data_IF_433130656585
#
_entry.id   IF_433130656585
#
_cell.length_a   1.000
_cell.length_b   1.000
_cell.length_c   1.000
_cell.angle_alpha   90.00
_cell.angle_beta   90.00
_cell.angle_gamma   90.00
#
_symmetry.space_group_name_H-M   'P 1'
#
loop_
_entity.id
_entity.type
_entity.pdbx_description
1 polymer ?
#
# COMPACT_ATOMS: atom_id res chain seq x y z
N UNK A 1 -46.75 68.99 -15.93
CA UNK A 1 -46.14 68.06 -14.79
C UNK A 1 -46.54 68.14 -13.65
N UNK A 2 -47.03 66.98 -12.90
CA UNK A 2 -47.41 67.16 -11.40
C UNK A 2 -45.85 66.82 -10.85
N UNK A 3 -46.20 67.49 -9.44
CA UNK A 3 -44.83 66.98 -8.42
C UNK A 3 -44.61 65.54 -8.87
N UNK A 4 -45.73 64.61 -8.96
CA UNK A 4 -45.66 63.37 -8.86
C UNK A 4 -45.08 62.51 -9.98
N UNK A 5 -45.25 63.00 -11.00
CA UNK A 5 -44.92 62.77 -12.78
C UNK A 5 -42.62 63.00 -12.42
N UNK A 6 -42.87 64.12 -11.87
CA UNK A 6 -40.90 64.74 -11.31
C UNK A 6 -40.50 63.68 -10.75
N UNK A 7 -41.03 63.25 -9.21
CA UNK A 7 -40.51 62.00 -8.62
C UNK A 7 -40.20 60.62 -9.28
N UNK A 8 -41.45 59.97 -9.99
CA UNK A 8 -41.35 58.76 -10.93
C UNK A 8 -40.34 58.81 -12.04
N UNK A 9 -40.00 60.12 -12.67
CA UNK A 9 -39.49 60.62 -13.60
C UNK A 9 -37.90 60.42 -12.89
N UNK A 10 -37.41 61.31 -11.70
CA UNK A 10 -36.24 60.94 -10.97
C UNK A 10 -35.89 59.50 -10.74
N UNK A 11 -37.22 59.06 -9.75
CA UNK A 11 -37.55 57.52 -9.48
C UNK A 11 -36.09 56.41 -11.01
N UNK A 12 -37.27 56.42 -12.64
CA UNK A 12 -36.87 55.61 -13.35
C UNK A 12 -35.83 56.22 -14.18
N UNK A 13 -35.15 57.42 -14.10
CA UNK A 13 -33.58 57.61 -14.83
C UNK A 13 -33.10 58.05 -13.67
N UNK A 14 -33.13 58.77 -12.40
CA UNK A 14 -32.05 58.76 -11.69
C UNK A 14 -31.05 57.08 -10.89
N UNK A 15 -32.19 56.25 -10.45
CA UNK A 15 -31.71 55.36 -9.68
C UNK A 15 -31.45 54.20 -10.61
N UNK A 16 -31.71 53.73 -11.93
CA UNK A 16 -31.43 52.37 -12.31
C UNK A 16 -29.77 52.57 -12.72
N UNK A 17 -29.61 53.64 -13.15
CA UNK A 17 -28.23 53.70 -13.65
C UNK A 17 -27.00 53.80 -12.48
N UNK A 18 -27.46 54.35 -10.97
CA UNK A 18 -26.57 53.83 -9.82
C UNK A 18 -26.89 52.39 -9.60
N UNK A 19 -27.82 52.03 -9.47
CA UNK A 19 -28.25 50.41 -9.57
C UNK A 19 -27.16 49.26 -9.96
N UNK A 20 -27.14 50.07 -11.94
CA UNK A 20 -26.24 49.35 -12.59
C UNK A 20 -24.93 49.16 -12.57
N UNK A 21 -24.44 50.50 -12.13
CA UNK A 21 -23.25 50.65 -11.79
C UNK A 21 -22.70 50.27 -10.20
N UNK A 22 -23.73 49.90 -9.59
CA UNK A 22 -23.41 49.25 -8.52
C UNK A 22 -23.30 47.74 -8.62
N UNK A 23 -23.96 47.20 -9.49
CA UNK A 23 -24.04 45.81 -10.24
C UNK A 23 -22.81 45.43 -10.51
N UNK A 24 -22.56 46.40 -11.60
CA UNK A 24 -21.45 46.36 -12.49
C UNK A 24 -20.34 45.99 -11.65
N UNK A 25 -20.08 46.54 -10.73
CA UNK A 25 -19.04 46.99 -9.59
C UNK A 25 -18.84 45.65 -8.88
N UNK A 26 -20.01 45.39 -8.17
CA UNK A 26 -19.57 43.85 -7.65
C UNK A 26 -19.33 42.84 -8.48
N UNK A 27 -20.07 42.78 -9.84
CA UNK A 27 -19.70 41.59 -10.55
C UNK A 27 -18.04 41.48 -11.02
N UNK A 28 -17.69 42.78 -11.09
CA UNK A 28 -16.23 43.43 -11.51
C UNK A 28 -14.94 42.57 -10.31
N UNK A 29 -15.71 43.19 -8.43
CA UNK A 29 -15.25 42.84 -7.77
C UNK A 29 -15.34 40.99 -7.64
N UNK A 30 -16.40 40.45 -7.90
CA UNK A 30 -16.66 38.69 -7.82
C UNK A 30 -15.27 38.31 -9.16
N UNK A 31 -15.43 38.72 -10.01
CA UNK A 31 -14.55 38.07 -11.38
C UNK A 31 -13.46 38.46 -10.64
N UNK A 32 -12.53 39.53 -9.81
CA UNK A 32 -11.48 39.62 -9.46
C UNK A 32 -10.96 38.59 -8.38
N UNK A 33 -11.88 38.32 -7.58
CA UNK A 33 -12.13 37.64 -6.64
C UNK A 33 -11.62 35.80 -7.21
N UNK A 34 -12.24 35.73 -8.33
CA UNK A 34 -12.30 34.45 -8.91
C UNK A 34 -10.88 34.09 -9.86
N UNK A 35 -10.19 35.05 -10.43
CA UNK A 35 -9.29 35.03 -10.78
C UNK A 35 -8.07 35.15 -9.62
N UNK A 36 -8.22 35.70 -9.02
CA UNK A 36 -6.97 35.40 -7.68
C UNK A 36 -6.94 34.00 -7.14
N UNK A 37 -8.35 33.69 -6.58
CA UNK A 37 -8.80 32.21 -6.37
C UNK A 37 -8.24 31.21 -6.85
N UNK A 38 -8.25 31.05 -8.43
CA UNK A 38 -7.61 30.75 -9.55
C UNK A 38 -6.31 30.35 -9.60
N UNK A 39 -5.72 31.58 -9.56
CA UNK A 39 -4.11 31.50 -9.50
C UNK A 39 -3.37 30.96 -8.39
N UNK A 40 -4.06 30.91 -7.15
CA UNK A 40 -3.85 30.65 -5.63
C UNK A 40 -4.07 28.98 -6.44
N UNK A 41 -4.98 28.47 -6.51
CA UNK A 41 -5.12 26.93 -6.57
C UNK A 41 -3.94 26.60 -7.94
N UNK A 42 -3.73 27.41 -9.23
CA UNK A 42 -2.47 27.21 -10.02
C UNK A 42 -1.35 27.05 -8.97
N UNK A 43 -1.25 28.23 -8.27
CA UNK A 43 0.38 27.97 -7.51
C UNK A 43 0.34 26.87 -6.66
N UNK A 44 -0.33 26.52 -5.99
CA UNK A 44 -0.18 25.27 -5.43
C UNK A 44 -0.41 24.37 -5.70
N UNK A 45 -1.02 23.77 -6.57
CA UNK A 45 -0.82 23.13 -7.86
C UNK A 45 0.52 22.61 -8.31
N UNK A 46 0.99 23.44 -8.95
CA UNK A 46 1.97 23.67 -9.81
C UNK A 46 3.57 23.46 -8.29
N UNK A 47 3.07 23.78 -6.89
CA UNK A 47 3.84 23.78 -6.29
C UNK A 47 3.99 21.95 -5.34
N UNK A 48 2.71 21.70 -5.48
CA UNK A 48 3.08 19.81 -5.77
C UNK A 48 3.23 19.21 -6.62
N UNK A 49 2.99 19.32 -8.01
CA UNK A 49 3.73 18.60 -8.73
C UNK A 49 5.17 18.90 -8.86
N UNK A 50 5.87 20.24 -8.48
CA UNK A 50 7.29 20.15 -8.04
C UNK A 50 7.85 19.42 -7.25
N UNK A 51 7.16 19.45 -6.40
CA UNK A 51 7.64 18.33 -4.59
C UNK A 51 7.75 16.92 -4.85
N UNK A 52 5.95 16.87 -6.01
CA UNK A 52 6.09 15.15 -6.53
C UNK A 52 7.49 14.74 -7.24
N UNK A 53 7.37 16.06 -8.65
CA UNK A 53 8.84 15.36 -9.52
C UNK A 53 10.48 15.59 -8.66
N UNK A 54 10.46 16.47 -7.82
CA UNK A 54 11.52 16.17 -6.64
C UNK A 54 12.30 15.07 -5.92
N UNK A 55 10.64 14.71 -5.39
CA UNK A 55 10.70 13.55 -4.41
C UNK A 55 11.13 12.08 -5.50
N UNK A 56 10.28 12.09 -6.41
CA UNK A 56 9.91 11.08 -7.85
C UNK A 56 11.77 11.16 -8.49
N UNK A 57 12.12 12.10 -8.18
CA UNK A 57 13.30 12.38 -8.55
C UNK A 57 14.84 12.11 -7.82
N UNK A 58 14.76 12.37 -6.57
CA UNK A 58 15.52 12.16 -5.52
C UNK A 58 15.15 10.43 -5.39
N UNK A 59 14.10 9.41 -5.54
CA UNK A 59 14.06 8.62 -5.46
C UNK A 59 14.83 7.50 -6.54
N UNK A 60 14.85 7.92 -7.56
CA UNK A 60 15.28 7.60 -8.78
C UNK A 60 17.00 7.89 -8.67
N UNK A 61 17.61 8.44 -7.81
CA UNK A 61 19.16 8.95 -7.91
C UNK A 61 19.46 7.69 -6.58
N UNK A 62 18.29 7.46 -5.90
CA UNK A 62 18.88 6.73 -4.71
C UNK A 62 19.45 5.30 -5.39
N UNK A 63 19.36 4.94 -6.24
CA UNK A 63 19.28 3.37 -6.90
C UNK A 63 20.55 3.40 -7.62
N UNK A 64 21.81 2.95 -6.85
CA UNK A 64 22.70 2.40 -7.69
C UNK A 64 22.78 1.08 -8.72
N UNK A 65 23.43 1.27 -9.91
CA UNK A 65 23.30 -0.08 -10.84
C UNK A 65 23.70 -1.04 -9.70
N UNK A 66 24.37 -1.25 -8.64
CA UNK A 66 24.40 -2.13 -7.78
C UNK A 66 23.83 -2.73 -6.65
N UNK A 67 22.99 -1.74 -6.05
CA UNK A 67 21.64 -1.94 -5.56
C UNK A 67 20.64 -2.30 -6.38
N UNK A 68 20.02 -2.17 -7.60
CA UNK A 68 20.02 -3.11 -8.21
C UNK A 68 20.29 -4.42 -8.47
N UNK A 69 21.38 -4.60 -8.81
CA UNK A 69 21.65 -5.93 -8.67
C UNK A 69 21.66 -6.79 -7.85
N UNK A 70 21.91 -6.18 -6.44
CA UNK A 70 21.62 -7.13 -5.19
C UNK A 70 20.44 -7.17 -5.00
N UNK A 71 19.60 -6.44 -5.28
CA UNK A 71 18.12 -6.69 -4.69
C UNK A 71 17.46 -7.47 -5.82
N UNK A 72 17.57 -7.84 -7.33
CA UNK A 72 17.63 -8.74 -8.22
C UNK A 72 17.89 -10.10 -7.46
N UNK A 73 18.91 -10.06 -6.87
CA UNK A 73 19.99 -11.55 -6.19
C UNK A 73 18.80 -11.88 -5.12
N UNK A 74 18.43 -10.96 -4.63
CA UNK A 74 17.69 -11.03 -2.99
C UNK A 74 16.81 -11.55 -3.42
N UNK A 75 15.69 -10.89 -4.22
CA UNK A 75 14.14 -10.94 -4.85
C UNK A 75 14.67 -12.38 -5.72
N UNK A 76 15.42 -13.12 -6.08
CA UNK A 76 15.79 -14.71 -6.84
C UNK A 76 15.65 -15.47 -5.83
N UNK A 77 17.06 -15.08 -4.64
CA UNK A 77 16.93 -16.18 -3.85
C UNK A 77 15.66 -16.06 -3.21
N UNK A 78 14.54 -15.07 -2.83
CA UNK A 78 13.81 -15.52 -1.96
C UNK A 78 12.68 -16.27 -2.75
N UNK A 79 12.59 -15.94 -4.26
CA UNK A 79 11.59 -16.76 -5.20
C UNK A 79 11.95 -18.38 -4.79
N UNK A 80 13.48 -18.75 -5.11
CA UNK A 80 13.71 -19.99 -4.96
C UNK A 80 13.34 -20.83 -3.59
N UNK A 81 13.22 -20.67 -2.31
CA UNK A 81 13.01 -21.01 -0.89
C UNK A 81 11.03 -20.93 -1.22
N UNK A 82 10.33 -20.10 -1.94
CA UNK A 82 9.01 -19.98 -2.40
C UNK A 82 8.97 -21.55 -2.93
N UNK A 83 9.46 -21.47 -4.06
CA UNK A 83 9.58 -22.38 -4.83
C UNK A 83 9.22 -23.96 -4.29
N UNK A 84 10.26 -23.78 -3.70
CA UNK A 84 10.71 -24.71 -3.00
C UNK A 84 9.58 -25.58 -1.81
N UNK A 85 9.10 -24.25 -1.17
CA UNK A 85 7.53 -24.57 -0.44
C UNK A 85 6.62 -25.05 -1.41
N UNK A 86 6.52 -24.35 -2.43
CA UNK A 86 5.38 -25.30 -3.64
C UNK A 86 5.52 -26.62 -4.04
N UNK A 87 6.96 -26.68 -4.10
CA UNK A 87 7.14 -27.92 -4.71
C UNK A 87 7.08 -29.27 -3.36
N UNK A 88 8.11 -28.61 -2.33
CA UNK A 88 7.61 -29.84 -1.23
C UNK A 88 7.21 -30.10 -0.65
N UNK A 89 5.46 -29.23 -0.17
CA UNK A 89 4.47 -29.10 0.33
C UNK A 89 3.36 -29.41 -0.86
N UNK A 90 3.22 -29.36 -1.57
CA UNK A 90 2.20 -29.32 -2.48
C UNK A 90 0.90 -27.98 -2.25
N UNK A 91 1.61 -26.86 -1.94
CA UNK A 91 1.27 -25.49 -1.87
C UNK A 91 0.81 -25.08 -3.53
N UNK A 92 0.10 -24.65 -3.48
CA UNK A 92 -1.04 -23.88 -5.16
C UNK A 92 -0.06 -22.44 -5.37
N UNK A 93 0.17 -22.09 -3.80
CA UNK A 93 1.25 -20.74 -3.90
C UNK A 93 1.89 -20.67 -2.44
N UNK A 94 3.17 -20.09 -2.87
CA UNK A 94 3.84 -19.56 -2.08
C UNK A 94 4.37 -18.22 -2.10
N UNK A 95 3.88 -16.82 -1.12
CA UNK A 95 4.57 -15.76 -1.44
C UNK A 95 5.31 -15.16 -0.22
N UNK A 96 6.10 -13.59 -0.60
CA UNK A 96 6.83 -13.57 0.52
C UNK A 96 6.29 -12.10 0.82
N UNK A 97 5.91 -11.48 2.05
CA UNK A 97 4.85 -10.32 1.58
C UNK A 97 5.81 -9.45 2.97
N UNK A 98 6.42 -7.97 2.46
CA UNK A 98 7.48 -7.18 3.00
C UNK A 98 6.77 -6.00 3.81
N UNK A 99 7.10 -5.17 4.90
CA UNK A 99 6.09 -4.36 5.50
C UNK A 99 7.29 -3.11 5.31
N UNK A 100 6.49 -1.91 4.83
CA UNK A 100 7.18 -0.86 4.52
C UNK A 100 6.18 0.54 4.75
N UNK A 101 6.78 1.81 4.34
CA UNK A 101 6.14 2.91 4.72
C UNK A 101 6.03 3.86 3.52
N UNK A 102 6.12 2.98 2.16
CA UNK A 102 5.72 3.53 0.70
C UNK A 102 7.59 4.12 0.36
N UNK A 103 8.21 3.36 0.54
CA UNK A 103 9.81 3.98 -0.11
C UNK A 103 11.15 3.70 0.53
N UNK A 104 10.59 3.12 2.02
CA UNK A 104 12.08 2.35 2.56
C UNK A 104 11.43 1.23 3.69
N UNK A 105 12.13 0.52 3.07
CA UNK A 105 11.52 -0.98 3.43
C UNK A 105 11.92 -1.16 5.61
N UNK A 106 12.98 -0.28 6.19
CA UNK A 106 13.71 -0.71 7.44
C UNK A 106 13.68 0.40 8.36
N UNK A 107 13.52 1.68 8.17
CA UNK A 107 13.29 2.15 9.32
C UNK A 107 12.16 2.92 10.10
N UNK A 108 11.48 2.63 9.96
CA UNK A 108 10.15 2.61 10.71
C UNK A 108 9.74 2.20 11.37
N UNK A 109 8.87 1.91 13.00
CA UNK A 109 8.55 1.58 13.86
C UNK A 109 6.83 1.31 13.73
N UNK A 110 6.36 1.95 12.63
CA UNK A 110 5.17 1.70 12.56
C UNK A 110 5.04 1.59 10.74
N UNK A 111 5.27 0.60 10.31
CA UNK A 111 4.66 0.09 8.82
C UNK A 111 3.05 0.31 8.87
N UNK A 112 3.16 1.06 7.88
CA UNK A 112 1.27 1.03 7.80
C UNK A 112 1.09 0.39 6.38
N UNK A 113 2.33 0.38 5.17
CA UNK A 113 1.64 -1.05 4.57
C UNK A 113 2.59 -2.15 4.18
N UNK A 114 2.10 -2.83 3.18
CA UNK A 114 2.56 -4.25 3.00
C UNK A 114 2.69 -4.61 1.44
N UNK A 115 3.44 -4.96 0.78
CA UNK A 115 3.35 -5.23 -0.61
C UNK A 115 4.21 -6.57 -0.75
N UNK A 116 3.56 -7.56 -1.76
CA UNK A 116 4.27 -8.77 -2.21
C UNK A 116 5.55 -8.57 -2.69
N UNK A 117 6.91 -8.86 -2.81
CA UNK A 117 7.89 -8.98 -2.87
C UNK A 117 8.61 -9.91 -3.83
N UNK A 118 7.78 -11.37 -3.63
CA UNK A 118 8.16 -12.35 -4.37
C UNK A 118 7.13 -13.45 -4.46
N UNK A 119 6.48 -14.09 -5.12
CA UNK A 119 5.38 -14.98 -5.20
C UNK A 119 5.94 -16.48 -6.46
N UNK A 120 6.01 -17.46 -5.88
CA UNK A 120 6.22 -19.08 -6.43
C UNK A 120 4.09 -19.39 -6.74
N UNK A 121 4.17 -20.26 -7.95
CA UNK A 121 2.69 -20.89 -7.76
C UNK A 121 2.85 -21.81 -8.62
N UNK A 122 2.16 -22.80 -8.30
CA UNK A 122 2.04 -23.83 -9.28
C UNK A 122 1.67 -23.72 -10.98
N UNK A 123 1.57 -24.62 -11.63
CA UNK A 123 1.04 -25.04 -13.03
C UNK A 123 -0.65 -24.29 -13.42
N UNK A 124 -1.12 -24.35 -12.72
CA UNK A 124 -2.80 -24.35 -12.47
C UNK A 124 -3.50 -22.85 -11.70
N UNK A 125 -2.57 -22.55 -10.99
CA UNK A 125 -2.54 -21.07 -10.44
C UNK A 125 -2.35 -19.82 -11.05
N UNK A 126 -3.32 -18.40 -10.81
CA UNK A 126 -2.55 -17.35 -11.33
C UNK A 126 -2.04 -16.62 -10.56
N UNK A 127 -0.73 -16.10 -11.21
CA UNK A 127 -0.11 -15.07 -10.10
C UNK A 127 -0.44 -13.88 -9.97
N UNK A 128 -0.49 -13.53 -8.53
CA UNK A 128 -1.02 -12.03 -7.76
C UNK A 128 -0.18 -10.94 -7.26
N UNK A 129 0.80 -11.30 -7.88
CA UNK A 129 2.05 -10.37 -6.79
C UNK A 129 1.85 -8.77 -7.36
N UNK A 130 1.25 -8.45 -8.94
CA UNK A 130 0.73 -7.13 -9.31
C UNK A 130 -0.08 -6.87 -8.51
N UNK A 131 -0.95 -7.31 -7.73
CA UNK A 131 -2.47 -7.36 -7.57
C UNK A 131 -2.05 -6.93 -6.10
N UNK A 132 -1.52 -6.91 -5.39
CA UNK A 132 -1.46 -6.44 -3.75
C UNK A 132 0.17 -5.86 -3.59
N UNK A 133 0.37 -4.77 -3.94
CA UNK A 133 0.97 -3.64 -3.75
C UNK A 133 0.56 -2.15 -2.96
N UNK A 134 1.76 -1.93 -1.79
CA UNK A 134 1.17 -0.88 -1.22
C UNK A 134 -0.31 -1.31 -0.32
N UNK A 135 -0.58 -2.14 -0.17
CA UNK A 135 -1.56 -2.53 0.83
C UNK A 135 -1.81 -2.04 1.96
N UNK A 136 -3.33 -1.69 2.77
CA UNK A 136 -2.82 -0.93 4.01
C UNK A 136 -3.15 -2.17 4.85
N UNK A 137 -2.04 -2.30 6.01
CA UNK A 137 -1.81 -3.58 7.10
C UNK A 137 -3.24 -3.22 7.71
N UNK A 138 -4.01 -2.26 8.10
CA UNK A 138 -4.78 -2.09 9.17
C UNK A 138 -6.24 -3.47 8.22
N UNK A 139 -6.10 -3.60 7.03
CA UNK A 139 -6.98 -4.76 6.13
C UNK A 139 -6.89 -5.97 7.01
N UNK A 140 -5.80 -5.98 7.34
CA UNK A 140 -5.74 -7.97 8.22
C UNK A 140 -4.87 -7.74 9.54
N UNK A 141 -5.55 -6.65 10.35
CA UNK A 141 -5.03 -6.20 11.83
C UNK A 141 -5.25 -7.34 12.72
N UNK A 142 -5.71 -8.37 12.47
CA UNK A 142 -6.10 -9.70 13.43
C UNK A 142 -4.91 -10.20 12.88
N UNK A 143 -4.52 -10.69 11.88
CA UNK A 143 -3.67 -11.52 11.40
C UNK A 143 -2.39 -11.53 11.43
N UNK A 144 -2.16 -10.02 11.29
CA UNK A 144 -0.87 -9.06 11.71
C UNK A 144 -0.59 -8.96 13.71
N UNK A 145 -1.66 -9.00 14.40
CA UNK A 145 -1.17 -9.19 15.86
C UNK A 145 -1.08 -10.23 16.10
N UNK A 146 -1.33 -11.89 15.44
CA UNK A 146 -1.32 -13.02 15.42
C UNK A 146 0.38 -12.98 15.12
N UNK A 147 0.44 -12.34 13.82
CA UNK A 147 2.10 -12.90 13.77
C UNK A 147 2.70 -12.13 14.27
N UNK A 148 2.76 -11.43 14.93
CA UNK A 148 3.40 -10.18 15.91
C UNK A 148 3.63 -10.73 17.69
N UNK A 149 2.45 -11.51 17.57
CA UNK A 149 2.13 -12.24 19.03
C UNK A 149 2.71 -14.02 18.98
N UNK A 150 2.92 -14.28 18.19
CA UNK A 150 2.91 -15.72 17.75
C UNK A 150 4.29 -16.29 16.95
N UNK A 151 4.16 -15.24 15.83
CA UNK A 151 5.31 -15.49 15.17
C UNK A 151 5.00 -16.51 13.92
N UNK A 152 3.77 -16.70 13.81
CA UNK A 152 2.45 -17.76 13.00
C UNK A 152 1.47 -17.60 12.82
N UNK A 153 0.77 -18.31 12.03
CA UNK A 153 -1.00 -18.51 12.10
C UNK A 153 -1.19 -19.12 11.18
N UNK A 154 -1.95 -20.19 11.29
CA UNK A 154 -2.42 -21.23 10.25
C UNK A 154 -3.80 -21.42 10.33
N UNK A 155 -4.50 -21.20 9.29
CA UNK A 155 -5.70 -21.24 8.71
C UNK A 155 -6.34 -22.53 8.05
N UNK A 156 -6.80 -23.49 8.56
CA UNK A 156 -7.01 -25.10 7.99
C UNK A 156 -8.28 -24.97 7.26
N UNK A 157 -9.23 -23.64 7.47
CA UNK A 157 -10.63 -23.91 6.85
C UNK A 157 -10.70 -22.32 6.89
N UNK A 158 -10.49 -21.86 5.80
CA UNK A 158 -11.00 -20.18 5.67
C UNK A 158 -12.73 -19.72 5.66
N UNK A 159 -12.97 -20.85 5.57
CA UNK A 159 -14.98 -20.56 5.85
C UNK A 159 -14.85 -20.50 7.40
N UNK A 160 -14.01 -20.82 8.28
CA UNK A 160 -14.43 -20.64 9.79
C UNK A 160 -14.03 -19.29 10.29
N UNK A 161 -13.24 -18.42 9.36
CA UNK A 161 -13.42 -17.11 9.48
C UNK A 161 -14.72 -16.06 9.02
N UNK A 162 -15.53 -16.88 8.55
CA UNK A 162 -16.42 -16.14 8.16
C UNK A 162 -17.39 -15.36 9.33
N UNK A 163 -17.37 -15.85 10.80
CA UNK A 163 -18.31 -15.75 11.47
C UNK A 163 -16.96 -14.87 12.68
N UNK A 164 -15.91 -15.32 12.34
CA UNK A 164 -14.67 -14.75 13.57
C UNK A 164 -14.15 -13.38 13.16
N UNK A 165 -13.97 -13.76 12.00
CA UNK A 165 -13.13 -12.50 11.43
C UNK A 165 -14.15 -12.53 9.80
N UNK A 166 -15.10 -11.63 9.43
CA UNK A 166 -15.18 -11.61 7.93
C UNK A 166 -14.56 -10.57 7.49
N UNK A 167 -13.44 -9.87 7.84
CA UNK A 167 -12.39 -9.17 7.14
C UNK A 167 -11.46 -10.31 6.34
N UNK A 168 -10.83 -10.25 7.17
CA UNK A 168 -9.94 -11.60 6.51
C UNK A 168 -9.97 -12.92 5.99
N UNK A 169 -11.77 -13.24 5.92
CA UNK A 169 -12.29 -14.43 5.14
C UNK A 169 -12.69 -13.83 4.14
N UNK A 170 -13.42 -12.49 3.91
CA UNK A 170 -13.31 -12.10 2.52
C UNK A 170 -12.33 -11.95 1.77
N UNK A 171 -10.98 -11.02 2.16
CA UNK A 171 -9.63 -10.84 1.74
C UNK A 171 -9.21 -12.78 1.15
N UNK A 172 -9.29 -13.17 2.21
CA UNK A 172 -8.71 -14.50 1.74
C UNK A 172 -9.33 -15.65 0.42
N UNK A 173 -10.61 -15.02 0.85
CA UNK A 173 -11.84 -16.03 -0.36
C UNK A 173 -11.41 -15.15 -1.51
N UNK A 174 -10.55 -14.02 -1.51
CA UNK A 174 -11.03 -13.55 -3.19
C UNK A 174 -9.48 -13.89 -3.64
N UNK A 175 -8.62 -14.73 -2.93
CA UNK A 175 -7.30 -14.83 -3.23
C UNK A 175 -7.91 -16.71 -3.75
N UNK A 176 -9.23 -17.28 -3.57
CA UNK A 176 -9.23 -18.57 -3.84
C UNK A 176 -8.63 -19.54 -3.02
N UNK A 177 -8.34 -19.58 -2.01
CA UNK A 177 -7.68 -19.60 -0.56
C UNK A 177 -8.71 -20.89 0.10
N UNK A 178 -8.58 -21.91 0.16
CA UNK A 178 -9.31 -22.79 1.22
C UNK A 178 -8.50 -23.29 2.56
N UNK A 179 -7.34 -23.54 2.34
CA UNK A 179 -6.07 -23.33 3.63
C UNK A 179 -4.91 -22.53 3.79
N UNK A 180 -4.48 -21.60 4.13
CA UNK A 180 -3.20 -21.09 4.30
C UNK A 180 -2.53 -20.82 5.75
N UNK A 181 -1.22 -21.30 5.43
CA UNK A 181 -0.26 -21.20 6.39
C UNK A 181 0.50 -19.96 6.54
N UNK A 182 0.80 -18.91 7.64
CA UNK A 182 1.57 -17.83 7.46
C UNK A 182 3.02 -17.98 8.63
N UNK A 183 4.15 -17.43 8.53
CA UNK A 183 5.06 -17.15 9.16
C UNK A 183 5.75 -16.29 9.24
N UNK A 184 6.02 -15.31 10.48
CA UNK A 184 6.70 -13.70 10.47
C UNK A 184 7.97 -14.34 9.82
N UNK A 185 8.68 -12.86 9.65
CA UNK A 185 9.77 -12.82 9.04
C UNK A 185 10.54 -11.74 10.03
N UNK A 186 11.46 -11.94 10.86
CA UNK A 186 11.78 -11.52 12.18
C UNK A 186 12.83 -10.65 11.87
N UNK A 187 13.42 -9.77 12.28
CA UNK A 187 14.59 -9.13 12.62
C UNK A 187 15.11 -9.86 13.65
N UNK A 188 16.29 -10.66 13.69
CA UNK A 188 16.85 -11.31 14.35
C UNK A 188 17.94 -10.34 15.77
N UNK A 189 18.15 -9.17 15.18
CA UNK A 189 18.98 -8.18 16.39
C UNK A 189 17.59 -7.43 17.15
N UNK A 190 16.61 -6.50 16.35
CA UNK A 190 15.76 -5.82 16.87
C UNK A 190 13.73 -6.70 17.35
N UNK A 191 14.28 -8.09 16.87
CA UNK A 191 12.82 -9.12 16.86
C UNK A 191 11.43 -8.26 16.77
N UNK A 192 11.98 -7.26 15.59
CA UNK A 192 10.76 -6.39 15.21
C UNK A 192 10.45 -7.67 13.70
N UNK A 193 9.19 -7.74 13.50
CA UNK A 193 8.70 -8.14 12.68
C UNK A 193 8.59 -7.89 11.13
N UNK A 194 9.37 -7.53 10.08
CA UNK A 194 9.60 -7.33 8.98
C UNK A 194 8.44 -7.21 7.66
N UNK A 195 7.72 -8.48 8.44
CA UNK A 195 6.85 -8.99 7.10
C UNK A 195 6.73 -10.48 6.96
N UNK A 196 5.97 -11.52 6.29
CA UNK A 196 5.85 -12.86 6.13
C UNK A 196 5.74 -13.59 4.95
N UNK A 197 5.83 -14.38 5.45
CA UNK A 197 5.79 -15.82 3.96
C UNK A 197 4.85 -16.70 4.46
N UNK A 198 3.68 -16.64 3.31
CA UNK A 198 2.54 -17.73 3.30
C UNK A 198 2.81 -18.56 2.21
N UNK A 199 1.84 -19.79 2.63
CA UNK A 199 1.91 -21.28 2.17
C UNK A 199 -0.07 -21.29 1.98
N UNK A 200 -0.31 -20.84 0.22
CA UNK A 200 -1.51 -21.32 0.59
C UNK A 200 -2.17 -23.07 -0.52
N UNK A 201 -3.07 -23.33 -0.05
CA UNK A 201 -4.13 -24.49 -0.28
C UNK A 201 -5.47 -24.30 -0.95
N UNK A 202 -5.99 -24.60 -2.25
CA UNK A 202 -7.14 -24.33 -2.89
C UNK A 202 -7.51 -26.02 -3.31
N UNK A 203 -8.77 -26.24 -2.55
CA UNK A 203 -9.38 -27.69 -2.77
C UNK A 203 -8.38 -28.63 -2.01
N UNK A 204 -7.57 -28.42 -1.32
CA UNK A 204 -6.88 -29.41 -0.30
C UNK A 204 -6.16 -28.91 1.15
N UNK A 205 -5.95 -29.65 2.28
CA UNK A 205 -4.74 -29.22 2.96
C UNK A 205 -3.45 -29.76 2.92
N UNK A 206 -2.35 -29.37 3.58
CA UNK A 206 -1.32 -30.41 3.14
C UNK A 206 -1.39 -31.56 3.79
N UNK A 207 -0.59 -32.85 3.15
CA UNK A 207 -0.23 -33.74 3.82
C UNK A 207 0.20 -34.02 4.86
N UNK A 208 1.35 -33.16 5.30
CA UNK A 208 1.85 -33.33 6.24
C UNK A 208 2.26 -31.58 6.63
N UNK A 209 0.77 -31.05 7.83
CA UNK A 209 1.27 -29.97 8.37
C UNK A 209 2.31 -29.75 9.77
N UNK A 210 2.39 -30.69 10.07
CA UNK A 210 4.17 -30.23 10.96
C UNK A 210 5.20 -30.67 10.14
N UNK A 211 4.94 -31.23 9.20
CA UNK A 211 6.78 -31.00 7.88
C UNK A 211 6.66 -29.33 7.32
N UNK A 212 4.78 -29.06 7.06
CA UNK A 212 4.90 -27.53 6.28
C UNK A 212 5.36 -26.73 7.72
N UNK A 213 4.90 -26.64 8.20
CA UNK A 213 5.32 -25.74 10.10
C UNK A 213 7.03 -25.57 9.80
N UNK A 214 7.37 -26.66 9.95
CA UNK A 214 9.20 -26.63 9.96
C UNK A 214 9.95 -26.09 8.98
N UNK A 215 9.31 -26.60 7.70
CA UNK A 215 9.91 -26.06 6.47
C UNK A 215 9.39 -24.62 6.15
N UNK A 216 8.07 -24.15 6.73
CA UNK A 216 8.11 -22.65 6.70
C UNK A 216 8.60 -21.95 7.27
N UNK A 217 9.59 -22.71 8.91
CA UNK A 217 10.56 -21.89 9.72
C UNK A 217 11.63 -21.71 9.49
N UNK A 218 11.63 -23.05 9.03
CA UNK A 218 13.46 -22.78 8.37
C UNK A 218 13.59 -21.86 7.40
N UNK A 219 12.30 -21.90 5.97
CA UNK A 219 12.73 -20.71 4.84
C UNK A 219 12.56 -19.30 5.56
N UNK A 220 11.35 -19.45 6.26
CA UNK A 220 11.34 -17.63 7.05
C UNK A 220 12.67 -17.24 7.53
N UNK A 221 13.33 -17.80 8.28
CA UNK A 221 14.60 -17.85 8.90
C UNK A 221 15.74 -17.59 7.81
N UNK A 222 15.66 -18.42 7.00
CA UNK A 222 16.97 -17.90 5.57
C UNK A 222 16.35 -16.56 5.19
N UNK A 223 15.06 -16.42 4.64
CA UNK A 223 14.72 -15.27 4.01
C UNK A 223 14.87 -13.65 4.93
N UNK A 224 14.52 -14.03 6.16
CA UNK A 224 14.84 -12.59 7.51
C UNK A 224 16.26 -12.28 7.23
N UNK A 225 17.14 -13.81 7.07
CA UNK A 225 18.67 -13.27 7.14
C UNK A 225 19.25 -12.84 5.71
N UNK A 226 18.75 -13.06 4.85
CA UNK A 226 18.97 -12.58 3.07
C UNK A 226 18.50 -11.01 3.14
N UNK A 227 17.28 -10.82 3.87
CA UNK A 227 16.80 -9.46 4.09
C UNK A 227 17.56 -8.95 5.07
N UNK A 228 18.45 -9.03 5.34
CA UNK A 228 19.12 -7.82 6.52
C UNK A 228 20.60 -8.21 5.97
N UNK A 229 21.07 -8.51 5.15
CA UNK A 229 22.14 -8.48 4.95
C UNK A 229 22.31 -7.76 3.93
N UNK A 230 20.92 -7.18 2.73
CA UNK A 230 21.08 -6.30 1.38
C UNK A 230 21.30 -4.83 2.59
N UNK A 231 21.09 -4.89 3.90
CA UNK A 231 21.05 -3.50 4.64
C UNK A 231 22.33 -3.21 5.34
N UNK A 232 22.74 -4.26 5.56
CA UNK A 232 24.12 -3.83 6.61
C UNK A 232 25.37 -3.37 5.97
N UNK A 233 25.15 -3.61 4.47
CA UNK A 233 26.31 -2.97 3.14
C UNK A 233 25.55 -1.37 3.44
N UNK A 234 24.42 -1.42 3.10
CA UNK A 234 24.17 0.25 2.79
C UNK A 234 24.27 1.30 4.26
N UNK A 235 24.51 0.80 5.35
CA UNK A 235 25.24 1.43 6.80
C UNK A 235 26.73 1.90 6.85
N UNK A 236 27.70 1.07 5.84
CA UNK A 236 28.65 1.25 6.02
C UNK A 236 29.38 2.65 4.71
N UNK A 237 28.78 2.18 4.27
CA UNK A 237 29.08 4.04 3.30
C UNK A 237 28.67 5.28 3.25
#
# INVERSE_FOLDING_TARGET
MGPGEIVESIIEYGIYPVLMGILLWLLLAMQKRQNRAAEEQEKRLTALIDSSIKLAIHDSKKHSPTEEAENRKVTTYIKSQLTAIVQENGANRAFCVAYHNGGTYLNARNFSKCSIVAEAVDNQTRPFLMDYQNVQRALFIELDNELATRGECYIDDIESLKTKNPGSYHFLKCWGSDAIYFKALVDNVSNVVLGFIAAEFNAKTPEDKEALKICLSKKAQRISGALQFSHVEQQIE
#
